data_IF_599790146454
#
_entry.id   IF_599790146454
#
_cell.length_a   1.000
_cell.length_b   1.000
_cell.length_c   1.000
_cell.angle_alpha   90.00
_cell.angle_beta   90.00
_cell.angle_gamma   90.00
#
_symmetry.space_group_name_H-M   'P 1'
#
loop_
_entity.id
_entity.type
_entity.pdbx_description
1 polymer ?
#
# COMPACT_ATOMS: atom_id res chain seq x y z
N UNK A 1 44.25 31.23 -35.33
CA UNK A 1 44.66 30.09 -33.80
C UNK A 1 44.13 31.31 -32.88
N UNK A 2 42.79 31.03 -32.35
CA UNK A 2 42.52 32.01 -31.17
C UNK A 2 43.35 32.26 -30.02
N UNK A 3 43.97 32.97 -29.63
CA UNK A 3 44.49 33.15 -28.47
C UNK A 3 43.80 33.33 -27.00
N UNK A 4 43.64 32.40 -26.30
CA UNK A 4 43.03 32.08 -24.69
C UNK A 4 43.56 33.21 -24.24
N UNK A 5 43.07 34.65 -24.02
CA UNK A 5 43.70 35.44 -22.88
C UNK A 5 42.67 35.33 -21.17
N UNK A 6 43.54 34.72 -21.15
CA UNK A 6 43.23 33.95 -19.37
C UNK A 6 43.80 35.24 -18.55
N UNK A 7 42.95 35.58 -17.89
CA UNK A 7 43.10 36.10 -16.68
C UNK A 7 43.76 36.18 -15.64
N UNK A 8 44.97 35.78 -15.11
CA UNK A 8 46.07 35.42 -14.33
C UNK A 8 44.96 34.93 -12.80
N UNK A 9 43.97 35.71 -12.48
CA UNK A 9 43.17 35.86 -11.34
C UNK A 9 42.20 34.50 -11.90
N UNK A 10 41.82 34.64 -13.07
CA UNK A 10 40.65 33.49 -13.32
C UNK A 10 41.01 32.16 -13.60
N UNK A 11 42.76 32.05 -13.65
CA UNK A 11 43.33 31.09 -13.85
C UNK A 11 43.79 30.14 -12.42
N UNK A 12 43.94 31.33 -11.25
CA UNK A 12 44.19 31.10 -10.13
C UNK A 12 42.52 30.28 -9.29
N UNK A 13 41.46 30.48 -9.70
CA UNK A 13 40.09 30.84 -8.94
C UNK A 13 40.17 29.09 -9.59
N UNK A 14 39.79 28.84 -11.30
CA UNK A 14 40.27 27.61 -11.63
C UNK A 14 40.80 26.31 -11.26
N UNK A 15 42.38 26.70 -10.74
CA UNK A 15 42.86 25.45 -10.16
C UNK A 15 42.28 25.36 -8.54
N UNK A 16 41.78 26.25 -7.84
CA UNK A 16 41.57 25.88 -6.70
C UNK A 16 39.81 25.50 -6.73
N UNK A 17 39.24 25.51 -7.69
CA UNK A 17 38.31 25.18 -8.41
C UNK A 17 38.15 23.52 -8.36
N UNK A 18 39.23 23.56 -8.85
CA UNK A 18 39.43 21.79 -9.29
C UNK A 18 40.36 20.87 -8.37
N UNK A 19 40.92 22.17 -7.57
CA UNK A 19 41.33 21.26 -6.60
C UNK A 19 40.19 20.75 -5.45
N UNK A 20 39.30 21.87 -5.15
CA UNK A 20 38.22 21.15 -4.30
C UNK A 20 37.53 20.34 -4.57
N UNK A 21 37.20 20.71 -6.15
CA UNK A 21 36.45 19.12 -6.55
C UNK A 21 36.76 17.86 -6.74
N UNK A 22 38.38 17.92 -6.65
CA UNK A 22 39.24 16.63 -6.45
C UNK A 22 38.98 16.10 -4.91
N UNK A 23 38.98 17.02 -3.88
CA UNK A 23 38.85 16.78 -3.08
C UNK A 23 38.03 16.17 -1.93
N UNK A 24 36.66 16.28 -3.06
CA UNK A 24 34.88 16.08 -2.64
C UNK A 24 35.26 14.25 -3.43
N UNK A 25 35.51 14.87 -4.76
CA UNK A 25 36.02 13.41 -5.58
C UNK A 25 36.84 12.23 -4.73
N UNK A 26 37.47 12.42 -4.13
CA UNK A 26 38.26 11.67 -3.28
C UNK A 26 37.43 11.21 -2.50
N UNK A 27 36.86 12.52 -1.51
CA UNK A 27 35.87 11.69 -0.16
C UNK A 27 35.14 10.88 -0.65
N UNK A 28 34.30 11.12 -1.77
CA UNK A 28 33.17 10.30 -2.55
C UNK A 28 34.18 8.86 -3.19
N UNK A 29 34.84 8.68 -3.45
CA UNK A 29 35.59 7.76 -3.78
C UNK A 29 35.98 6.83 -2.39
N UNK A 30 36.81 7.28 -1.16
CA UNK A 30 36.50 6.47 -0.09
C UNK A 30 35.75 6.30 0.48
N UNK A 31 34.23 7.05 1.10
CA UNK A 31 33.23 6.60 1.22
C UNK A 31 32.43 5.35 0.26
N UNK A 32 32.53 5.20 -0.69
CA UNK A 32 32.24 4.02 -1.65
C UNK A 32 33.10 3.10 -1.36
N UNK A 33 34.52 3.08 -1.21
CA UNK A 33 35.46 1.45 -0.74
C UNK A 33 35.66 1.37 0.25
N UNK A 34 35.33 2.03 1.35
CA UNK A 34 34.90 1.62 2.88
C UNK A 34 33.68 1.32 3.07
N UNK A 35 32.54 1.72 2.22
CA UNK A 35 31.13 1.35 2.73
C UNK A 35 31.08 1.26 4.58
N UNK A 36 31.37 2.90 5.05
CA UNK A 36 31.14 2.79 6.45
C UNK A 36 31.36 4.14 6.67
N UNK A 37 30.37 4.64 6.90
CA UNK A 37 29.75 6.46 7.04
C UNK A 37 29.62 5.85 8.62
N UNK A 38 29.97 6.84 9.23
CA UNK A 38 29.47 6.95 11.29
C UNK A 38 29.99 5.37 11.99
N UNK A 39 30.70 4.26 11.68
CA UNK A 39 30.57 3.29 12.05
C UNK A 39 29.31 2.46 11.90
N UNK A 40 28.19 2.84 10.96
CA UNK A 40 27.40 1.95 10.33
C UNK A 40 27.67 1.85 8.52
N UNK A 41 27.95 0.31 8.69
CA UNK A 41 28.07 -0.27 7.31
C UNK A 41 26.63 0.52 6.25
N UNK A 42 27.18 1.05 5.42
CA UNK A 42 25.86 2.15 4.50
C UNK A 42 25.49 0.50 4.12
N UNK A 43 25.74 -0.50 3.31
CA UNK A 43 24.75 -1.63 3.09
C UNK A 43 23.75 -2.17 3.80
N UNK A 44 24.34 -1.94 5.27
CA UNK A 44 22.98 -2.36 6.24
C UNK A 44 21.96 -1.34 6.38
N UNK A 45 22.03 -0.14 6.76
CA UNK A 45 21.47 0.79 6.29
C UNK A 45 20.38 0.71 5.07
N UNK A 46 20.89 0.47 4.19
CA UNK A 46 20.04 0.61 2.90
C UNK A 46 19.46 -1.01 2.56
N UNK A 47 20.29 -1.52 3.52
CA UNK A 47 19.23 -3.43 3.47
C UNK A 47 17.94 -3.24 4.62
N UNK A 48 17.93 -2.70 5.65
CA UNK A 48 17.08 -2.21 6.50
C UNK A 48 16.06 -1.31 5.82
N UNK A 49 16.36 -0.17 5.23
CA UNK A 49 15.40 1.11 4.24
C UNK A 49 14.63 -0.02 3.16
N UNK A 50 15.29 -0.86 2.89
CA UNK A 50 14.53 -1.84 1.71
C UNK A 50 13.82 -2.69 1.89
N UNK A 51 14.08 -3.70 3.10
CA UNK A 51 13.82 -4.77 3.72
C UNK A 51 12.70 -4.48 4.36
N UNK A 52 11.76 -4.52 4.08
CA UNK A 52 10.34 -4.71 5.03
C UNK A 52 10.53 -5.81 5.18
N UNK A 53 10.56 -6.16 6.67
CA UNK A 53 10.73 -7.76 7.27
C UNK A 53 8.82 -8.02 7.34
N UNK A 54 8.34 -8.59 6.36
CA UNK A 54 6.29 -9.17 6.83
C UNK A 54 6.72 -10.59 7.00
N UNK A 55 6.35 -10.74 8.12
CA UNK A 55 5.79 -12.04 8.37
C UNK A 55 4.97 -12.71 7.22
N UNK A 56 5.33 -13.86 6.67
CA UNK A 56 4.85 -14.89 5.73
C UNK A 56 3.88 -15.34 6.46
N UNK A 57 2.35 -14.96 6.27
CA UNK A 57 1.26 -15.46 6.61
C UNK A 57 1.04 -16.88 6.28
N UNK A 58 1.00 -17.95 6.90
CA UNK A 58 0.83 -18.98 6.57
C UNK A 58 -0.68 -19.43 6.23
N UNK A 59 -1.14 -19.82 4.88
CA UNK A 59 -2.53 -20.80 4.68
C UNK A 59 -3.21 -21.26 5.70
N UNK A 60 -4.47 -20.85 6.19
CA UNK A 60 -4.95 -21.51 6.84
C UNK A 60 -5.45 -22.67 6.30
N UNK A 61 -5.64 -24.09 6.77
CA UNK A 61 -6.12 -25.47 6.00
C UNK A 61 -7.41 -25.13 6.05
N UNK A 62 -8.31 -25.36 4.73
CA UNK A 62 -9.70 -25.69 4.52
C UNK A 62 -10.41 -26.73 5.38
N UNK A 63 -11.83 -26.50 6.05
CA UNK A 63 -12.76 -27.09 6.93
C UNK A 63 -13.31 -28.16 6.09
N UNK A 64 -13.76 -29.32 6.51
CA UNK A 64 -14.42 -30.45 5.81
C UNK A 64 -15.31 -30.53 6.56
N UNK A 65 -16.74 -31.12 6.07
CA UNK A 65 -17.83 -32.23 6.45
C UNK A 65 -16.85 -33.87 6.42
N UNK A 66 -17.99 -34.92 7.00
CA UNK A 66 -17.49 -36.08 6.86
C UNK A 66 -17.72 -36.74 5.48
N UNK A 67 -18.64 -35.70 4.60
CA UNK A 67 -18.40 -36.21 3.10
C UNK A 67 -17.44 -35.63 2.12
N UNK A 68 -16.70 -34.87 2.98
CA UNK A 68 -15.75 -33.99 2.16
C UNK A 68 -16.50 -32.44 1.61
N UNK A 69 -17.48 -32.33 2.04
CA UNK A 69 -17.83 -30.41 1.68
C UNK A 69 -17.36 -29.69 2.60
N UNK A 70 -17.19 -28.65 1.60
CA UNK A 70 -16.30 -27.39 2.65
C UNK A 70 -17.09 -26.65 3.22
N UNK A 71 -16.65 -26.78 4.67
CA UNK A 71 -17.43 -25.95 5.59
C UNK A 71 -16.53 -24.59 5.91
N UNK A 72 -15.65 -24.47 5.51
CA UNK A 72 -14.78 -23.04 5.73
C UNK A 72 -13.83 -22.81 4.89
N UNK A 73 -13.84 -22.18 4.53
CA UNK A 73 -12.06 -22.01 3.49
C UNK A 73 -11.41 -20.75 3.15
N UNK A 74 -10.40 -20.61 2.70
CA UNK A 74 -9.93 -19.02 2.69
C UNK A 74 -10.35 -18.70 1.39
N UNK A 75 -10.89 -17.16 1.03
CA UNK A 75 -11.39 -16.77 -0.27
C UNK A 75 -10.42 -15.37 -0.20
N UNK A 76 -10.31 -15.33 -1.50
CA UNK A 76 -10.30 -13.82 -1.99
C UNK A 76 -11.18 -12.60 -1.65
N UNK A 77 -11.07 -11.88 -1.08
CA UNK A 77 -12.28 -10.84 -1.04
C UNK A 77 -11.21 -9.39 -1.44
N UNK A 78 -11.82 -8.14 -1.68
CA UNK A 78 -11.37 -7.06 -2.25
C UNK A 78 -12.04 -5.58 -1.50
N UNK A 79 -11.16 -4.66 -1.09
CA UNK A 79 -11.40 -3.55 -0.28
C UNK A 79 -11.23 -2.63 -1.36
N UNK A 80 -12.48 -1.84 -1.63
CA UNK A 80 -12.31 -0.46 -2.11
C UNK A 80 -11.30 0.03 -1.60
N UNK A 81 -10.01 0.96 -2.54
CA UNK A 81 -9.81 2.11 -1.66
C UNK A 81 -9.84 3.36 -2.74
N UNK A 82 -10.03 4.19 -2.22
CA UNK A 82 -10.46 6.05 -2.68
C UNK A 82 -9.07 6.85 -2.68
N UNK A 83 -8.19 6.99 -3.73
CA UNK A 83 -7.08 8.10 -3.71
C UNK A 83 -7.88 9.74 -3.77
N UNK A 84 -7.20 10.15 -2.99
CA UNK A 84 -8.07 11.71 -2.89
C UNK A 84 -6.88 12.64 -3.59
N UNK A 85 -5.74 12.29 -3.78
CA UNK A 85 -4.72 13.21 -3.93
C UNK A 85 -3.48 12.48 -4.51
N UNK A 86 -2.76 12.88 -5.79
CA UNK A 86 -1.54 12.37 -6.63
C UNK A 86 -2.23 12.36 -8.32
N UNK A 87 -1.43 11.50 -8.80
CA UNK A 87 -1.51 11.74 -10.57
C UNK A 87 -3.19 11.06 -10.81
N UNK A 88 -2.96 9.95 -10.07
CA UNK A 88 -4.76 9.15 -10.09
C UNK A 88 -5.63 9.10 -8.89
N UNK A 89 -5.56 10.94 -8.94
CA UNK A 89 -7.55 11.23 -7.78
C UNK A 89 -8.52 11.40 -8.33
N UNK A 90 -9.11 11.13 -6.69
CA UNK A 90 -10.35 11.28 -7.54
C UNK A 90 -10.62 13.09 -7.82
N UNK A 91 -11.71 13.07 -8.45
CA UNK A 91 -11.62 14.41 -9.75
C UNK A 91 -13.28 15.06 -8.98
N UNK A 92 -14.05 14.23 -8.89
CA UNK A 92 -15.82 15.25 -8.37
C UNK A 92 -15.69 14.10 -6.89
N UNK A 93 -15.47 14.37 -5.72
CA UNK A 93 -15.69 13.58 -4.64
C UNK A 93 -17.57 13.71 -4.57
N UNK A 94 -18.32 14.15 -5.07
CA UNK A 94 -19.55 13.88 -5.11
C UNK A 94 -20.19 12.77 -6.03
N UNK A 95 -19.57 13.22 -6.80
CA UNK A 95 -20.04 12.07 -7.83
C UNK A 95 -19.69 10.94 -7.64
N UNK A 96 -18.58 10.55 -7.26
CA UNK A 96 -17.44 9.31 -6.95
C UNK A 96 -18.09 8.46 -5.88
N UNK A 97 -18.67 9.65 -4.79
CA UNK A 97 -19.22 9.15 -3.67
C UNK A 97 -21.18 8.66 -4.19
N UNK A 98 -21.95 9.23 -4.84
CA UNK A 98 -23.13 8.46 -5.11
C UNK A 98 -22.60 7.21 -6.04
N UNK A 99 -21.73 7.01 -6.75
CA UNK A 99 -21.64 6.03 -7.36
C UNK A 99 -21.10 5.02 -6.86
N UNK A 100 -20.51 5.32 -6.08
CA UNK A 100 -20.04 4.11 -5.08
C UNK A 100 -20.95 3.67 -4.42
N UNK A 101 -21.99 4.64 -3.45
CA UNK A 101 -23.02 4.21 -2.61
C UNK A 101 -24.10 3.24 -3.59
N UNK A 102 -24.51 3.82 -4.64
CA UNK A 102 -24.81 3.18 -5.50
C UNK A 102 -24.48 1.64 -5.55
N UNK A 103 -23.35 1.46 -5.58
CA UNK A 103 -22.53 0.43 -6.39
C UNK A 103 -22.55 -0.48 -4.96
N UNK A 104 -22.40 -0.29 -3.93
CA UNK A 104 -21.99 -0.66 -2.69
C UNK A 104 -23.63 -0.66 -1.87
N UNK A 105 -24.73 -0.20 -2.09
CA UNK A 105 -26.02 -0.23 -1.65
C UNK A 105 -25.88 0.34 0.28
N UNK A 106 -25.51 1.58 -0.27
CA UNK A 106 -25.11 2.39 1.10
C UNK A 106 -25.47 3.86 0.55
N UNK A 107 -25.80 4.51 2.24
CA UNK A 107 -26.00 5.96 2.10
C UNK A 107 -24.83 6.90 1.16
N UNK A 108 -24.99 7.56 0.37
CA UNK A 108 -23.76 8.40 -0.09
C UNK A 108 -23.24 9.51 1.04
N UNK A 109 -23.86 9.93 2.21
CA UNK A 109 -23.80 10.38 3.43
C UNK A 109 -22.28 10.00 4.13
N UNK A 110 -22.67 8.66 4.13
CA UNK A 110 -21.42 7.66 5.04
C UNK A 110 -20.31 7.26 3.81
N UNK A 111 -20.35 7.38 2.22
CA UNK A 111 -19.17 7.33 1.82
C UNK A 111 -18.68 8.46 1.83
N UNK A 112 -18.93 9.97 1.94
CA UNK A 112 -18.44 11.06 2.20
C UNK A 112 -17.72 11.21 3.16
N UNK A 113 -18.40 10.74 4.31
CA UNK A 113 -17.89 10.86 5.93
C UNK A 113 -16.55 9.62 6.00
N UNK A 114 -15.97 9.45 4.85
CA UNK A 114 -14.81 8.66 4.75
C UNK A 114 -13.44 9.61 4.20
N UNK A 115 -14.23 10.36 3.37
CA UNK A 115 -13.94 11.42 2.77
C UNK A 115 -12.91 12.19 3.47
N UNK A 116 -12.06 12.14 4.13
CA UNK A 116 -11.51 13.30 4.96
C UNK A 116 -10.25 14.18 4.59
N UNK A 117 -10.52 15.44 4.96
CA UNK A 117 -9.56 16.27 4.49
C UNK A 117 -8.01 16.19 4.87
N UNK A 118 -6.90 16.01 4.54
CA UNK A 118 -5.79 16.69 4.37
C UNK A 118 -5.16 14.64 4.10
N UNK A 119 -5.76 13.88 3.72
CA UNK A 119 -5.26 12.05 3.34
C UNK A 119 -5.40 12.18 2.27
N UNK A 120 -4.40 10.88 2.11
CA UNK A 120 -3.96 11.07 -0.05
C UNK A 120 -4.95 10.15 -0.06
N UNK A 121 -5.13 8.93 0.82
CA UNK A 121 -6.42 7.51 0.56
C UNK A 121 -7.15 7.19 1.15
N UNK A 122 -8.12 7.09 1.47
CA UNK A 122 -8.99 6.61 2.35
C UNK A 122 -9.80 5.24 2.26
N UNK A 123 -10.35 4.45 2.56
CA UNK A 123 -11.31 3.06 2.77
C UNK A 123 -12.71 3.91 2.81
N UNK A 124 -13.66 3.10 2.80
CA UNK A 124 -14.93 3.17 3.08
C UNK A 124 -15.85 2.57 4.20
N UNK A 125 -14.73 2.90 5.38
CA UNK A 125 -15.21 1.66 6.76
C UNK A 125 -15.11 0.20 6.28
N UNK A 126 -16.06 -0.11 6.75
CA UNK A 126 -16.79 -1.79 6.53
C UNK A 126 -16.91 -2.41 5.78
N UNK A 127 -18.08 -1.41 5.24
CA UNK A 127 -18.81 -1.88 3.63
C UNK A 127 -17.62 -1.96 2.64
N UNK A 128 -16.98 -1.43 2.62
CA UNK A 128 -16.25 -0.79 1.69
C UNK A 128 -14.87 -2.45 1.84
N UNK A 129 -15.14 -3.27 1.99
CA UNK A 129 -14.42 -4.23 2.51
C UNK A 129 -14.90 -5.78 2.56
N UNK A 130 -14.28 -7.21 2.74
CA UNK A 130 -15.09 -8.00 2.51
C UNK A 130 -15.44 -8.29 0.66
N UNK A 131 -15.52 -7.52 0.05
CA UNK A 131 -16.16 -7.08 -1.54
C UNK A 131 -15.67 -8.35 -2.10
N UNK A 132 -17.83 -8.90 -3.07
CA UNK A 132 -16.97 -10.45 -3.47
C UNK A 132 -15.95 -9.62 -4.82
N UNK A 133 -16.00 -10.70 -5.81
CA UNK A 133 -15.47 -10.76 -6.97
C UNK A 133 -16.31 -9.51 -7.86
N UNK A 134 -17.87 -10.30 -7.86
CA UNK A 134 -18.53 -9.61 -8.71
C UNK A 134 -18.85 -7.75 -8.22
N UNK A 135 -18.87 -7.40 -7.02
CA UNK A 135 -19.10 -6.18 -6.63
C UNK A 135 -18.22 -5.36 -7.20
N UNK A 136 -16.79 -5.99 -7.08
CA UNK A 136 -15.24 -5.19 -7.05
C UNK A 136 -15.46 -5.04 -8.76
N UNK A 137 -16.16 -6.00 -9.53
CA UNK A 137 -16.08 -6.39 -11.16
C UNK A 137 -17.08 -5.34 -11.64
N UNK A 138 -18.76 -5.08 -10.90
CA UNK A 138 -18.95 -3.58 -11.02
C UNK A 138 -18.71 -2.35 -10.84
N UNK A 139 -18.31 -2.35 -9.66
CA UNK A 139 -17.36 -1.02 -9.40
C UNK A 139 -16.46 -0.43 -10.55
N UNK A 140 -15.59 -1.22 -10.86
CA UNK A 140 -14.57 -1.31 -11.66
C UNK A 140 -14.97 -0.87 -13.15
N UNK A 141 -16.19 -1.37 -13.77
CA UNK A 141 -16.90 -1.19 -14.66
C UNK A 141 -17.32 0.44 -15.01
N UNK A 142 -17.78 0.87 -13.54
CA UNK A 142 -17.93 2.34 -13.84
C UNK A 142 -16.63 3.39 -13.85
N UNK A 143 -15.54 2.78 -13.61
CA UNK A 143 -14.22 3.22 -14.09
C UNK A 143 -13.97 4.92 -13.75
N UNK A 144 -14.53 4.40 -12.27
CA UNK A 144 -14.00 5.65 -11.51
C UNK A 144 -12.59 6.30 -11.59
N UNK A 145 -12.67 7.58 -11.83
CA UNK A 145 -10.89 7.29 -11.37
C UNK A 145 -10.51 7.84 -9.99
N UNK A 146 -9.57 7.54 -10.02
CA UNK A 146 -8.47 7.28 -8.39
C UNK A 146 -9.26 6.37 -7.45
N UNK A 147 -10.34 5.79 -8.36
CA UNK A 147 -10.62 4.01 -7.12
C UNK A 147 -10.08 3.07 -7.54
N UNK A 148 -9.84 2.77 -6.13
CA UNK A 148 -8.74 1.14 -6.94
C UNK A 148 -8.85 -0.10 -5.87
N UNK A 149 -8.74 -0.90 -6.06
CA UNK A 149 -8.89 -2.38 -5.26
C UNK A 149 -7.99 -2.84 -4.38
N UNK A 150 -7.66 -3.36 -3.66
CA UNK A 150 -6.82 -4.62 -2.57
C UNK A 150 -7.28 -5.47 -2.35
N UNK A 151 -6.64 -6.42 -2.51
CA UNK A 151 -6.88 -7.85 -2.63
C UNK A 151 -6.63 -8.49 -0.96
N UNK A 152 -7.60 -8.80 -0.20
CA UNK A 152 -7.49 -9.29 0.70
C UNK A 152 -7.92 -11.05 1.08
N UNK A 153 -7.30 -11.73 1.99
CA UNK A 153 -7.80 -13.12 2.10
C UNK A 153 -8.94 -12.94 3.44
N UNK A 154 -9.74 -13.18 3.24
CA UNK A 154 -11.13 -13.63 4.41
C UNK A 154 -11.73 -14.85 4.58
N UNK A 155 -12.17 -15.18 5.20
CA UNK A 155 -12.26 -16.73 5.63
C UNK A 155 -14.23 -16.91 5.47
N UNK A 156 -14.28 -17.87 4.23
CA UNK A 156 -15.52 -17.54 3.83
C UNK A 156 -16.82 -19.01 4.46
N UNK A 157 -17.78 -18.85 4.82
CA UNK A 157 -18.68 -20.27 5.49
C UNK A 157 -19.67 -20.01 4.76
N UNK A 158 -19.25 -21.49 3.33
CA UNK A 158 -20.62 -21.35 2.50
C UNK A 158 -22.04 -22.15 3.09
N UNK A 159 -22.45 -22.66 4.36
CA UNK A 159 -23.67 -22.71 4.86
C UNK A 159 -23.58 -21.15 6.12
N UNK A 160 -22.99 -20.52 5.38
CA UNK A 160 -23.38 -19.43 6.65
C UNK A 160 -23.66 -19.36 8.37
N UNK A 161 -25.29 -19.62 8.23
CA UNK A 161 -25.95 -19.22 9.07
C UNK A 161 -25.72 -20.13 10.26
N UNK A 162 -25.50 -21.97 10.37
CA UNK A 162 -25.20 -23.16 10.65
C UNK A 162 -24.01 -22.94 11.39
N UNK A 163 -23.19 -23.20 10.18
CA UNK A 163 -21.34 -23.39 10.82
C UNK A 163 -20.74 -22.72 11.40
N UNK A 164 -21.04 -21.63 11.51
CA UNK A 164 -20.52 -20.20 12.57
C UNK A 164 -20.49 -20.44 14.22
N UNK A 165 -22.10 -20.37 14.31
CA UNK A 165 -21.75 -20.81 15.66
C UNK A 165 -21.10 -22.00 16.40
N UNK A 166 -20.99 -22.75 15.54
CA UNK A 166 -20.17 -24.45 15.84
C UNK A 166 -18.80 -24.35 15.61
N UNK A 167 -18.52 -24.06 14.73
CA UNK A 167 -17.60 -23.32 14.12
C UNK A 167 -16.45 -22.24 14.45
N UNK A 168 -17.15 -21.24 15.45
CA UNK A 168 -16.77 -20.04 15.36
C UNK A 168 -16.66 -19.40 14.10
N UNK A 169 -16.24 -18.23 14.50
CA UNK A 169 -16.15 -17.03 13.03
C UNK A 169 -14.65 -16.16 13.15
N UNK A 170 -13.90 -15.50 11.86
CA UNK A 170 -12.61 -15.23 11.76
C UNK A 170 -13.14 -13.88 12.07
N UNK A 171 -12.75 -12.67 12.78
CA UNK A 171 -12.69 -11.72 12.50
C UNK A 171 -11.19 -10.91 12.89
N UNK A 172 -10.74 -9.48 12.06
CA UNK A 172 -9.80 -8.88 12.25
C UNK A 172 -9.67 -8.19 13.65
N UNK A 173 -8.84 -7.94 14.22
CA UNK A 173 -8.66 -7.43 15.75
C UNK A 173 -8.56 -5.98 15.22
N UNK A 174 -8.14 -5.13 15.97
CA UNK A 174 -7.90 -3.72 16.12
C UNK A 174 -6.99 -3.23 15.19
N UNK A 175 -5.95 -3.80 15.26
CA UNK A 175 -4.38 -4.03 15.07
C UNK A 175 -4.49 -4.71 13.34
N UNK A 176 -5.67 -5.65 12.93
CA UNK A 176 -6.01 -5.83 11.64
C UNK A 176 -5.40 -7.53 11.56
N UNK A 177 -4.73 -7.59 13.04
CA UNK A 177 -4.62 -9.41 12.66
C UNK A 177 -5.82 -10.29 12.99
N UNK A 178 -5.93 -11.51 12.47
CA UNK A 178 -7.15 -11.96 12.39
C UNK A 178 -7.42 -12.99 13.60
N UNK A 179 -8.54 -12.98 14.29
CA UNK A 179 -8.67 -13.58 15.68
C UNK A 179 -9.87 -14.58 15.45
N UNK A 180 -9.72 -15.59 16.17
CA UNK A 180 -11.01 -16.60 16.07
C UNK A 180 -11.90 -16.07 17.11
N UNK A 181 -13.58 -16.28 17.14
CA UNK A 181 -14.14 -15.78 17.86
C UNK A 181 -15.54 -17.02 18.00
N UNK A 182 -15.94 -17.15 19.25
CA UNK A 182 -16.99 -17.99 19.23
C UNK A 182 -18.47 -16.99 19.59
N UNK A 183 -19.36 -17.49 18.63
CA UNK A 183 -20.53 -16.45 19.14
C UNK A 183 -21.61 -17.12 18.14
#
# INVERSE_FOLDING_TARGET
MHKLQTNKGARYFMVAFIVLFLIMLLRFFYIQAVGVLHNVNVKDLANEQHNKNGVLEANRGTIYDQTGKVLVQDSTTYRVVVNLKGKENVKNKDETAEQLAAALEIDKEDVLKNFHEGRTQVEIGKVGRNLSREVKEKIKQLKIPGVSFMSEKARVYPNEDFASYILGFARPDDKGNTEGKFG
#
